data_IF_510807042265
#
_entry.id   IF_510807042265
#
_cell.length_a   1.000
_cell.length_b   1.000
_cell.length_c   1.000
_cell.angle_alpha   90.00
_cell.angle_beta   90.00
_cell.angle_gamma   90.00
#
_symmetry.space_group_name_H-M   'P 1'
#
loop_
_entity.id
_entity.type
_entity.pdbx_description
1 polymer ?
#
# COMPACT_ATOMS: atom_id res chain seq x y z
N UNK A 1 5.99 21.35 -35.72
CA UNK A 1 7.00 19.75 -35.94
C UNK A 1 5.18 18.54 -35.64
N UNK A 2 5.38 18.04 -37.09
CA UNK A 2 4.11 16.78 -36.92
C UNK A 2 4.25 15.79 -36.34
N UNK A 3 5.20 14.79 -36.27
CA UNK A 3 5.52 14.08 -35.27
C UNK A 3 5.56 14.10 -34.00
N UNK A 4 5.22 15.62 -33.07
CA UNK A 4 5.79 16.11 -32.08
C UNK A 4 4.02 16.54 -31.51
N UNK A 5 4.08 17.34 -32.43
CA UNK A 5 2.27 18.31 -32.18
C UNK A 5 1.37 17.13 -33.22
N UNK A 6 0.38 16.67 -32.95
CA UNK A 6 -0.68 16.44 -33.81
C UNK A 6 -1.81 15.42 -33.17
N UNK A 7 -3.15 15.81 -33.74
CA UNK A 7 -4.43 15.87 -32.66
C UNK A 7 -4.54 14.26 -33.01
N UNK A 8 -3.75 13.04 -33.25
CA UNK A 8 -4.08 12.07 -33.34
C UNK A 8 -3.33 11.75 -32.10
N UNK A 9 -2.59 12.21 -31.50
CA UNK A 9 -2.18 11.74 -29.87
C UNK A 9 -2.53 12.19 -28.79
N UNK A 10 -3.43 13.53 -29.19
CA UNK A 10 -4.26 14.03 -28.36
C UNK A 10 -5.57 13.43 -28.46
N UNK A 11 -5.87 12.94 -29.08
CA UNK A 11 -7.05 12.05 -29.54
C UNK A 11 -6.62 10.45 -28.66
N UNK A 12 -5.58 9.81 -28.94
CA UNK A 12 -5.38 8.64 -27.99
C UNK A 12 -5.10 9.05 -26.66
N UNK A 13 -4.90 9.69 -26.58
CA UNK A 13 -4.31 10.36 -25.03
C UNK A 13 -5.54 10.49 -24.41
N UNK A 14 -6.69 10.75 -24.82
CA UNK A 14 -7.92 10.91 -24.02
C UNK A 14 -8.75 9.81 -23.97
N UNK A 15 -8.63 8.94 -25.19
CA UNK A 15 -9.00 7.97 -25.19
C UNK A 15 -8.87 6.64 -23.99
N UNK A 16 -7.49 6.42 -24.03
CA UNK A 16 -6.74 5.34 -23.30
C UNK A 16 -6.87 6.14 -21.84
N UNK A 17 -7.01 7.49 -21.15
CA UNK A 17 -6.49 7.66 -19.70
C UNK A 17 -8.58 7.95 -19.87
N UNK A 18 -9.89 7.90 -20.61
CA UNK A 18 -11.07 7.95 -20.15
C UNK A 18 -11.17 6.01 -19.75
N UNK A 19 -10.51 5.69 -20.77
CA UNK A 19 -10.46 4.28 -21.08
C UNK A 19 -10.02 3.59 -19.43
N UNK A 20 -9.03 3.90 -18.92
CA UNK A 20 -8.37 3.55 -17.61
C UNK A 20 -9.19 4.43 -16.65
N UNK A 21 -10.02 5.63 -16.63
CA UNK A 21 -10.49 6.17 -15.51
C UNK A 21 -11.69 5.23 -15.34
N UNK A 22 -12.58 4.78 -16.68
CA UNK A 22 -13.73 3.93 -16.34
C UNK A 22 -13.77 2.66 -15.41
N UNK A 23 -12.63 1.83 -16.15
CA UNK A 23 -11.85 0.89 -15.29
C UNK A 23 -11.68 0.91 -13.81
N UNK A 24 -10.90 2.02 -13.27
CA UNK A 24 -11.10 2.72 -12.05
C UNK A 24 -11.99 2.81 -11.36
N UNK A 25 -13.37 3.43 -11.74
CA UNK A 25 -14.39 3.74 -11.22
C UNK A 25 -14.83 2.02 -10.78
N UNK A 26 -15.09 1.36 -12.05
CA UNK A 26 -15.79 -0.30 -11.32
C UNK A 26 -14.94 -1.06 -10.75
N UNK A 27 -13.44 -0.89 -10.06
CA UNK A 27 -12.28 -1.15 -9.32
C UNK A 27 -12.83 -0.63 -8.09
N UNK A 28 -13.29 0.86 -8.17
CA UNK A 28 -13.65 1.53 -6.69
C UNK A 28 -15.24 0.93 -6.15
N UNK A 29 -16.20 0.91 -7.12
CA UNK A 29 -17.44 0.38 -6.51
C UNK A 29 -16.83 -1.06 -6.26
N UNK A 30 -16.17 -1.95 -6.78
CA UNK A 30 -16.09 -3.32 -5.84
C UNK A 30 -15.28 -3.00 -4.80
N UNK A 31 -14.55 -1.87 -4.60
CA UNK A 31 -13.68 -1.89 -3.16
C UNK A 31 -14.83 -1.12 -1.97
N UNK A 32 -15.56 -0.87 -2.84
CA UNK A 32 -16.68 -0.39 -1.52
C UNK A 32 -17.90 -1.30 -0.76
N UNK A 33 -18.26 -2.18 -2.22
CA UNK A 33 -18.50 -3.82 -1.61
C UNK A 33 -17.61 -4.77 -0.72
N UNK A 34 -16.28 -4.35 -0.74
CA UNK A 34 -15.28 -5.02 -0.12
C UNK A 34 -14.92 -4.11 1.72
N UNK A 35 -15.40 -3.21 1.59
CA UNK A 35 -15.31 -2.10 2.25
C UNK A 35 -16.21 -2.17 3.83
N UNK A 36 -17.55 -2.93 2.88
CA UNK A 36 -19.08 -2.98 3.34
C UNK A 36 -18.92 -4.85 3.80
N UNK A 37 -18.72 -5.78 3.42
CA UNK A 37 -18.38 -7.24 3.73
C UNK A 37 -17.37 -7.21 5.23
N UNK A 38 -15.87 -6.23 4.81
CA UNK A 38 -15.40 -6.14 6.16
C UNK A 38 -15.72 -6.09 7.25
N UNK A 39 -16.60 -4.77 7.63
CA UNK A 39 -17.44 -4.40 8.46
C UNK A 39 -15.97 -3.08 8.79
N UNK A 40 -15.66 -2.70 7.69
CA UNK A 40 -14.31 -1.44 8.75
C UNK A 40 -14.92 -0.74 8.72
N UNK A 41 -15.82 0.10 8.51
CA UNK A 41 -16.74 0.97 9.05
C UNK A 41 -17.17 1.03 10.55
N UNK A 42 -17.14 0.00 10.89
CA UNK A 42 -17.03 -0.48 12.39
C UNK A 42 -15.75 -0.15 13.41
N UNK A 43 -14.69 -0.47 12.51
CA UNK A 43 -13.41 -0.21 12.70
C UNK A 43 -12.95 1.47 13.00
N UNK A 44 -13.98 2.34 12.60
CA UNK A 44 -13.12 3.61 12.65
C UNK A 44 -12.96 4.26 11.25
N UNK A 45 -12.58 3.27 9.85
CA UNK A 45 -12.08 3.99 8.40
C UNK A 45 -13.26 4.53 7.68
N UNK A 46 -13.08 5.54 7.89
CA UNK A 46 -13.82 6.29 6.77
C UNK A 46 -14.17 6.22 5.26
N UNK A 47 -14.73 6.53 4.56
CA UNK A 47 -14.95 6.31 3.17
C UNK A 47 -13.72 7.27 2.08
N UNK A 48 -13.41 8.40 3.32
CA UNK A 48 -12.76 9.51 2.46
C UNK A 48 -11.20 8.85 2.71
N UNK A 49 -11.00 8.03 3.64
CA UNK A 49 -9.78 7.41 3.84
C UNK A 49 -9.31 6.45 3.16
N UNK A 50 -10.44 5.30 2.97
CA UNK A 50 -10.28 4.77 1.85
C UNK A 50 -9.86 4.87 0.14
N UNK A 51 -11.04 6.20 0.13
CA UNK A 51 -10.75 6.72 -1.04
C UNK A 51 -9.61 7.24 -1.05
N UNK A 52 -8.60 7.84 -0.78
CA UNK A 52 -7.84 8.36 -0.69
C UNK A 52 -6.73 7.54 -0.58
N UNK A 53 -6.28 6.07 -0.16
CA UNK A 53 -5.86 4.99 -0.17
C UNK A 53 -5.83 4.19 -1.41
N UNK A 54 -6.96 4.25 -2.06
CA UNK A 54 -7.30 4.09 -3.54
C UNK A 54 -6.75 4.63 -4.94
N UNK A 55 -7.12 5.70 -4.78
CA UNK A 55 -6.60 7.53 -5.62
C UNK A 55 -5.36 6.92 -5.75
N UNK A 56 -4.20 7.36 -4.55
CA UNK A 56 -2.95 7.17 -4.48
C UNK A 56 -2.56 5.35 -5.06
N UNK A 57 -2.88 4.32 -5.00
CA UNK A 57 -2.64 3.61 -5.85
C UNK A 57 -3.02 3.54 -7.51
N UNK A 58 -4.49 4.29 -7.75
CA UNK A 58 -4.94 4.24 -8.82
C UNK A 58 -3.65 5.35 -9.93
N UNK A 59 -3.82 6.26 -9.52
CA UNK A 59 -2.66 7.20 -9.90
C UNK A 59 -1.33 6.97 -10.02
N UNK A 60 -1.00 5.95 -9.23
CA UNK A 60 0.45 5.18 -9.41
C UNK A 60 0.46 4.18 -10.21
N UNK A 61 -0.10 3.45 -10.61
CA UNK A 61 -0.42 2.14 -10.90
C UNK A 61 -1.75 2.26 -11.79
N UNK A 62 -2.03 2.89 -12.75
CA UNK A 62 -3.22 3.05 -13.91
C UNK A 62 -3.23 2.13 -14.48
N UNK A 63 -2.22 0.96 -15.41
CA UNK A 63 -2.69 0.59 -16.14
C UNK A 63 -3.74 -0.63 -15.94
N UNK A 64 -4.40 -0.92 -16.84
CA UNK A 64 -5.46 -1.89 -16.72
C UNK A 64 -5.12 -3.31 -16.70
N UNK A 65 -4.12 -3.60 -16.89
CA UNK A 65 -3.92 -5.34 -16.65
C UNK A 65 -3.07 -5.17 -15.53
N UNK A 66 -2.79 -4.29 -14.54
CA UNK A 66 -2.26 -3.69 -13.29
C UNK A 66 -2.98 -4.03 -12.25
N UNK A 67 -4.65 -4.57 -12.08
CA UNK A 67 -5.57 -4.44 -11.42
C UNK A 67 -5.45 -4.54 -9.91
N UNK A 68 -4.67 -6.13 -10.17
CA UNK A 68 -4.12 -6.78 -8.99
C UNK A 68 -3.74 -5.93 -7.73
N UNK A 69 -2.35 -5.13 -8.10
CA UNK A 69 -1.41 -4.59 -7.86
C UNK A 69 -1.91 -3.43 -7.33
N UNK A 70 -2.57 -2.77 -8.09
CA UNK A 70 -3.71 -2.11 -7.41
C UNK A 70 -4.58 -1.85 -6.22
N UNK A 71 -5.74 -3.00 -6.54
CA UNK A 71 -6.40 -3.72 -5.64
C UNK A 71 -5.29 -4.03 -4.22
N UNK A 72 -4.43 -4.83 -4.20
CA UNK A 72 -3.78 -5.28 -3.08
C UNK A 72 -2.98 -4.08 -2.48
N UNK A 73 -2.65 -3.42 -2.83
CA UNK A 73 -1.80 -2.16 -2.56
C UNK A 73 -3.05 -1.09 -1.61
N UNK A 74 -4.39 -0.83 -2.11
CA UNK A 74 -5.31 -0.18 -1.53
C UNK A 74 -6.12 -0.89 -0.36
N UNK A 75 -6.35 -2.11 -0.10
CA UNK A 75 -6.86 -3.01 0.52
C UNK A 75 -5.86 -3.07 1.89
N UNK A 76 -4.38 -3.22 1.34
CA UNK A 76 -3.28 -3.12 2.38
C UNK A 76 -3.07 -2.09 3.39
N UNK A 77 -3.48 -0.91 2.56
CA UNK A 77 -3.03 0.33 2.96
C UNK A 77 -4.45 0.66 4.26
N UNK A 78 -5.55 0.09 3.46
CA UNK A 78 -6.90 0.47 4.97
C UNK A 78 -6.90 -0.55 5.85
N UNK A 79 -6.40 -2.20 5.77
CA UNK A 79 -6.57 -2.75 6.36
C UNK A 79 -5.09 -2.20 7.70
N UNK A 80 -4.17 -1.75 7.39
CA UNK A 80 -3.08 -1.20 8.27
C UNK A 80 -3.32 0.07 8.97
N UNK A 81 -3.89 0.61 8.01
CA UNK A 81 -4.78 2.29 9.10
C UNK A 81 -6.12 1.59 9.78
N UNK A 82 -6.41 0.76 9.70
CA UNK A 82 -7.72 0.02 10.71
C UNK A 82 -7.09 -0.58 11.54
N UNK A 83 -5.80 -1.39 11.84
CA UNK A 83 -5.47 -1.91 12.69
C UNK A 83 -4.67 -1.05 13.34
N UNK A 84 -4.15 -0.24 13.22
CA UNK A 84 -2.90 1.05 13.94
C UNK A 84 -4.00 1.63 14.40
N UNK A 85 -5.14 2.01 14.18
CA UNK A 85 -6.32 3.06 14.33
C UNK A 85 -6.83 2.13 15.81
N UNK A 86 -7.20 1.23 15.68
CA UNK A 86 -8.20 -0.01 16.60
C UNK A 86 -7.25 -0.52 17.89
N UNK A 87 -6.10 -0.80 17.52
CA UNK A 87 -5.37 -2.21 18.69
C UNK A 87 -3.81 -1.17 18.79
N UNK A 88 -3.37 0.06 19.08
CA UNK A 88 -2.09 0.64 19.28
C UNK A 88 -1.81 0.87 20.39
N UNK A 89 -2.97 1.35 21.45
CA UNK A 89 -3.47 1.31 22.48
C UNK A 89 -1.68 1.11 23.54
N UNK A 90 -1.45 -0.30 23.36
CA UNK A 90 -0.65 -1.05 24.67
C UNK A 90 0.23 -2.23 23.57
N UNK A 91 1.36 -2.80 23.91
CA UNK A 91 1.63 -3.70 23.77
C UNK A 91 1.14 -5.15 24.09
N UNK A 92 0.38 -5.27 24.63
CA UNK A 92 -0.61 -6.17 25.10
C UNK A 92 -1.52 -7.00 24.26
N UNK A 93 -2.35 -5.34 23.82
CA UNK A 93 -3.73 -5.46 22.86
C UNK A 93 -2.67 -5.81 21.78
N UNK A 94 -1.46 -5.08 21.22
CA UNK A 94 -0.88 -5.53 20.01
C UNK A 94 -0.32 -6.88 20.21
N UNK A 95 0.13 -7.45 20.73
CA UNK A 95 0.62 -8.55 20.73
C UNK A 95 -0.49 -9.58 20.61
N UNK A 96 -2.01 -9.40 21.25
CA UNK A 96 -3.16 -10.70 21.07
C UNK A 96 -3.41 -10.37 19.81
N UNK A 97 -3.67 -8.97 19.04
CA UNK A 97 -3.57 -9.04 17.72
C UNK A 97 -2.95 -10.21 16.86
N UNK A 98 -1.54 -10.32 16.92
CA UNK A 98 -0.25 -10.63 16.00
C UNK A 98 -0.36 -12.28 16.47
N UNK A 99 -0.78 -12.77 17.73
CA UNK A 99 -0.45 -14.02 17.99
C UNK A 99 -2.23 -14.84 17.37
N UNK A 100 -3.64 -13.66 17.33
CA UNK A 100 -4.74 -13.84 16.80
C UNK A 100 -4.89 -14.36 15.19
N UNK A 101 -4.10 -13.45 14.70
CA UNK A 101 -3.50 -13.86 13.23
C UNK A 101 -2.45 -14.92 12.93
N UNK A 102 -1.52 -14.85 13.65
CA UNK A 102 -0.84 -15.99 13.57
C UNK A 102 -1.54 -17.51 13.71
N UNK A 103 -2.12 -17.25 14.79
CA UNK A 103 -3.07 -18.78 15.50
C UNK A 103 -4.14 -19.07 13.60
N UNK A 104 -4.85 -18.09 13.45
CA UNK A 104 -5.85 -18.12 12.37
C UNK A 104 -4.94 -18.40 10.92
N UNK A 105 -3.98 -18.22 10.59
CA UNK A 105 -3.10 -18.47 9.49
C UNK A 105 -2.64 -20.16 9.38
N UNK A 106 -2.20 -20.18 10.61
CA UNK A 106 -1.65 -21.50 11.08
C UNK A 106 -3.09 -22.81 11.61
N UNK A 107 -3.87 -22.28 11.57
CA UNK A 107 -4.89 -23.14 11.97
C UNK A 107 -5.94 -23.35 10.50
N UNK A 108 -5.66 -22.87 9.76
CA UNK A 108 -5.87 -23.21 8.26
C UNK A 108 -5.61 -24.70 7.90
N UNK A 109 -4.57 -25.08 8.46
CA UNK A 109 -4.06 -26.24 8.53
C UNK A 109 -4.42 -27.58 9.48
N UNK A 110 -5.17 -27.13 10.74
CA UNK A 110 -5.80 -28.14 11.77
C UNK A 110 -7.24 -27.23 12.23
N UNK A 111 -7.99 -28.18 11.67
CA UNK A 111 -9.23 -28.04 12.74
C UNK A 111 -9.54 -28.26 13.50
N UNK A 112 -9.43 -27.79 14.74
CA UNK A 112 -10.33 -27.74 16.26
C UNK A 112 -9.37 -26.78 17.08
N UNK A 113 -9.56 -25.25 17.20
CA UNK A 113 -8.84 -24.88 18.31
C UNK A 113 -10.00 -24.09 19.19
N UNK A 114 -10.17 -24.39 20.40
CA UNK A 114 -10.92 -24.59 21.89
C UNK A 114 -11.64 -22.66 21.49
N UNK A 115 -12.80 -22.50 21.23
CA UNK A 115 -13.46 -20.96 21.22
C UNK A 115 -13.18 -20.73 22.39
N UNK A 116 -12.18 -20.08 23.14
CA UNK A 116 -11.96 -18.80 23.97
C UNK A 116 -12.61 -17.79 23.65
N UNK A 117 -13.41 -17.40 24.94
CA UNK A 117 -13.51 -15.76 25.26
C UNK A 117 -12.49 -14.66 24.26
N UNK A 118 -13.07 -14.74 23.14
CA UNK A 118 -11.62 -13.55 22.90
C UNK A 118 -12.62 -12.36 22.16
N UNK A 119 -11.94 -11.30 21.84
CA UNK A 119 -12.72 -9.83 21.69
C UNK A 119 -13.42 -10.41 20.42
N UNK A 120 -14.77 -9.95 19.95
CA UNK A 120 -15.20 -10.14 18.66
C UNK A 120 -15.05 -9.16 17.68
N UNK A 121 -14.80 -8.27 18.41
CA UNK A 121 -14.23 -7.26 17.07
C UNK A 121 -12.67 -7.19 16.61
N UNK A 122 -11.72 -7.83 17.19
CA UNK A 122 -10.39 -8.68 16.58
C UNK A 122 -10.45 -9.70 15.97
N UNK A 123 -11.29 -10.26 16.25
CA UNK A 123 -11.71 -11.75 15.06
C UNK A 123 -12.29 -11.55 14.36
N UNK A 124 -13.10 -10.48 14.15
CA UNK A 124 -13.39 -10.05 13.05
C UNK A 124 -12.63 -9.22 11.80
N UNK A 125 -11.68 -8.17 12.44
CA UNK A 125 -10.43 -7.81 11.42
C UNK A 125 -9.49 -8.44 11.14
N UNK A 126 -9.21 -9.38 12.17
CA UNK A 126 -7.96 -10.55 11.75
C UNK A 126 -8.19 -11.43 10.54
N UNK A 127 -10.20 -12.27 10.39
CA UNK A 127 -11.00 -12.53 9.53
C UNK A 127 -10.91 -11.66 8.05
N UNK A 128 -11.20 -10.35 8.30
CA UNK A 128 -11.40 -9.64 7.66
C UNK A 128 -9.88 -9.38 6.46
N UNK A 129 -8.78 -9.69 7.46
CA UNK A 129 -7.54 -9.75 6.95
C UNK A 129 -6.89 -10.60 6.07
N UNK A 130 -7.31 -11.92 6.98
CA UNK A 130 -6.87 -13.18 6.04
C UNK A 130 -7.71 -13.89 4.68
N UNK A 131 -9.22 -12.91 4.99
CA UNK A 131 -10.09 -13.35 3.75
C UNK A 131 -9.67 -12.51 2.42
N UNK A 132 -8.87 -11.06 3.01
CA UNK A 132 -8.23 -10.98 1.52
C UNK A 132 -7.31 -11.10 1.43
N UNK A 133 -6.16 -11.74 2.17
CA UNK A 133 -4.92 -12.73 1.46
C UNK A 133 -5.50 -13.66 1.15
N UNK A 134 -6.38 -14.35 1.00
CA UNK A 134 -6.72 -15.35 0.97
C UNK A 134 -7.53 -14.86 -0.63
N UNK A 135 -8.21 -13.67 -1.22
CA UNK A 135 -9.10 -13.44 -2.10
C UNK A 135 -7.60 -13.14 -3.20
N UNK A 136 -6.33 -12.39 -2.58
CA UNK A 136 -5.59 -11.86 -3.30
C UNK A 136 -4.74 -12.88 -4.03
N UNK A 137 -4.65 -14.08 -3.18
CA UNK A 137 -3.92 -15.61 -3.65
C UNK A 137 -4.41 -16.21 -4.70
N UNK A 138 -5.57 -16.21 -4.51
CA UNK A 138 -6.87 -16.93 -5.51
C UNK A 138 -6.76 -15.63 -7.28
N UNK A 139 -7.21 -15.18 -7.04
CA UNK A 139 -6.58 -13.84 -7.97
C UNK A 139 -5.53 -13.83 -8.77
N UNK A 140 -4.28 -14.19 -8.00
CA UNK A 140 -3.16 -14.07 -9.04
C UNK A 140 -2.65 -15.87 -9.30
N UNK A 141 -3.26 -16.26 -8.49
CA UNK A 141 -3.03 -18.31 -9.16
C UNK A 141 -4.14 -17.77 -10.34
N UNK A 142 -5.51 -17.31 -10.67
CA UNK A 142 -5.86 -17.43 -11.76
C UNK A 142 -5.30 -16.55 -12.92
N UNK A 143 -4.65 -15.29 -12.12
CA UNK A 143 -3.88 -14.60 -13.80
C UNK A 143 -3.06 -14.62 -14.09
N UNK A 144 -2.22 -15.20 -12.98
CA UNK A 144 -0.89 -15.39 -13.05
C UNK A 144 0.20 -16.99 -12.89
N UNK A 145 -1.36 -17.83 -12.33
CA UNK A 145 -0.53 -19.12 -12.33
C UNK A 145 0.09 -19.46 -11.25
N UNK A 146 0.65 -18.52 -9.89
CA UNK A 146 1.36 -18.61 -8.93
C UNK A 146 0.65 -18.57 -7.78
N UNK A 147 1.36 -19.70 -6.93
CA UNK A 147 0.22 -19.71 -5.82
C UNK A 147 1.10 -18.67 -4.46
N UNK A 148 0.77 -17.48 -3.80
CA UNK A 148 1.76 -16.86 -3.44
C UNK A 148 0.73 -16.44 -2.12
N UNK A 149 0.02 -16.83 -1.46
CA UNK A 149 -0.79 -17.32 -0.14
C UNK A 149 0.48 -17.13 1.22
N UNK A 150 0.95 -17.64 1.06
CA UNK A 150 2.06 -18.56 2.27
C UNK A 150 2.67 -16.65 2.06
N UNK A 151 3.64 -16.46 1.03
CA UNK A 151 4.68 -14.89 1.15
C UNK A 151 3.70 -13.93 1.53
N UNK A 152 2.20 -13.99 1.42
CA UNK A 152 1.23 -13.14 1.98
C UNK A 152 1.17 -12.95 3.37
N UNK A 153 1.11 -14.58 3.69
CA UNK A 153 1.35 -14.23 5.21
C UNK A 153 2.29 -13.99 5.86
N UNK A 154 3.71 -14.29 5.16
CA UNK A 154 4.95 -14.22 5.72
C UNK A 154 5.46 -13.04 5.85
N UNK A 155 4.66 -12.06 4.77
CA UNK A 155 4.98 -10.65 4.89
C UNK A 155 4.02 -9.84 5.65
N UNK A 156 2.54 -10.12 5.76
CA UNK A 156 2.44 -9.75 7.29
C UNK A 156 2.91 -9.93 8.24
N UNK A 157 2.86 -11.21 8.38
CA UNK A 157 3.27 -11.99 9.82
C UNK A 157 5.08 -10.98 10.22
N UNK A 158 5.35 -10.00 9.43
CA UNK A 158 6.87 -9.97 9.27
C UNK A 158 6.39 -8.36 9.97
N UNK A 159 5.58 -7.96 9.54
CA UNK A 159 5.32 -6.35 9.43
C UNK A 159 4.21 -6.39 10.93
N UNK A 160 3.65 -7.39 11.27
CA UNK A 160 3.01 -7.19 12.49
C UNK A 160 3.91 -7.64 13.71
N UNK A 161 4.59 -8.26 13.64
CA UNK A 161 5.84 -8.73 14.67
C UNK A 161 6.40 -7.56 15.34
N UNK A 162 7.05 -6.72 14.09
CA UNK A 162 7.81 -5.08 13.91
C UNK A 162 6.65 -4.39 14.57
N UNK A 163 5.45 -4.10 14.27
CA UNK A 163 4.56 -3.29 14.74
C UNK A 163 4.25 -3.69 16.38
N UNK A 164 4.05 -5.13 16.72
CA UNK A 164 4.15 -5.36 18.09
C UNK A 164 5.16 -4.69 18.90
N UNK A 165 6.52 -4.62 18.70
CA UNK A 165 6.86 -3.98 19.37
C UNK A 165 7.61 -2.43 19.71
N UNK A 166 7.08 -2.48 18.30
CA UNK A 166 7.31 -0.84 18.16
C UNK A 166 6.48 0.41 18.44
N UNK A 167 5.19 -0.04 17.72
CA UNK A 167 3.92 0.30 18.21
C UNK A 167 3.71 1.57 16.95
N UNK A 168 4.21 1.54 16.12
CA UNK A 168 4.48 2.87 14.54
C UNK A 168 4.53 1.84 13.65
N UNK A 169 4.18 2.93 12.81
CA UNK A 169 3.77 2.50 11.53
C UNK A 169 5.62 2.09 10.70
N UNK A 170 6.46 1.85 11.28
CA UNK A 170 7.73 1.33 10.59
C UNK A 170 7.29 0.09 10.15
N UNK A 171 7.75 0.07 8.87
CA UNK A 171 7.87 -1.08 7.58
C UNK A 171 6.68 -1.36 6.85
N UNK A 172 5.71 -0.16 7.14
CA UNK A 172 4.39 -0.36 6.17
C UNK A 172 5.00 -0.03 4.65
N UNK A 173 6.20 0.59 4.30
CA UNK A 173 6.75 0.92 2.48
C UNK A 173 6.87 -0.90 2.47
N UNK A 174 7.68 -1.39 3.38
CA UNK A 174 7.76 -3.27 3.18
C UNK A 174 6.90 -4.05 2.65
N UNK A 175 5.51 -3.54 3.12
CA UNK A 175 4.41 -4.77 3.63
C UNK A 175 3.84 -4.50 1.88
N UNK A 176 3.62 -2.80 1.23
CA UNK A 176 2.89 -2.09 0.46
C UNK A 176 3.98 -2.66 -0.83
N UNK A 177 4.96 -2.61 -0.76
CA UNK A 177 6.16 -2.89 -1.35
C UNK A 177 6.04 -4.76 -1.88
N UNK A 178 6.21 -5.66 -0.75
CA UNK A 178 5.40 -7.12 -0.81
C UNK A 178 4.33 -7.40 -1.60
N UNK A 179 3.18 -6.70 -1.15
CA UNK A 179 1.54 -6.94 -1.39
C UNK A 179 1.53 -6.50 -3.10
N UNK A 180 2.14 -5.07 -3.17
CA UNK A 180 2.53 -4.84 -4.77
C UNK A 180 2.89 -6.00 -5.60
N UNK A 181 4.33 -6.47 -5.62
CA UNK A 181 4.84 -7.01 -6.12
C UNK A 181 4.44 -8.69 -5.82
N UNK A 182 4.08 -9.57 -5.09
CA UNK A 182 3.49 -10.58 -4.80
C UNK A 182 2.34 -10.63 -5.76
N UNK A 183 1.14 -9.49 -6.01
CA UNK A 183 -0.06 -9.69 -6.31
C UNK A 183 0.33 -9.73 -8.12
N UNK A 184 1.16 -9.00 -8.16
CA UNK A 184 1.87 -9.14 -9.60
C UNK A 184 2.53 -9.94 -10.55
N UNK A 185 2.86 -11.28 -9.35
CA UNK A 185 3.10 -12.25 -10.00
C UNK A 185 4.56 -11.99 -9.98
N UNK A 186 5.35 -11.51 -9.80
CA UNK A 186 6.48 -11.17 -8.93
C UNK A 186 7.19 -12.35 -8.23
N UNK A 187 8.13 -13.01 -8.79
CA UNK A 187 8.79 -13.76 -7.24
C UNK A 187 9.69 -13.19 -6.96
N UNK A 188 9.46 -13.27 -5.57
CA UNK A 188 10.31 -12.57 -4.38
C UNK A 188 11.57 -13.71 -3.59
N UNK A 189 12.24 -14.18 -4.40
CA UNK A 189 12.64 -15.42 -4.15
C UNK A 189 13.98 -15.09 -2.71
N UNK A 190 14.40 -16.03 -1.78
CA UNK A 190 15.01 -15.63 -0.84
C UNK A 190 16.88 -15.23 -1.36
N UNK A 191 17.17 -15.25 -3.08
CA UNK A 191 18.26 -15.03 -3.36
C UNK A 191 18.13 -13.31 -3.85
N UNK A 192 16.53 -13.27 -4.20
CA UNK A 192 16.53 -11.31 -4.78
C UNK A 192 16.17 -10.81 -2.94
N UNK A 193 15.89 -11.46 -2.01
CA UNK A 193 14.98 -10.81 -0.62
C UNK A 193 17.07 -10.90 0.09
N UNK A 194 17.73 -11.79 -0.64
CA UNK A 194 19.16 -11.39 0.05
C UNK A 194 20.23 -10.20 -0.78
N UNK A 195 19.75 -9.90 -2.23
CA UNK A 195 20.35 -9.09 -2.59
C UNK A 195 20.51 -7.65 -1.81
N UNK A 196 21.81 -7.16 -1.90
CA UNK A 196 22.12 -5.96 -1.61
C UNK A 196 21.85 -4.94 -1.94
N UNK A 197 21.85 -4.53 -2.82
CA UNK A 197 20.70 -3.90 -3.57
C UNK A 197 19.21 -3.65 -3.11
N UNK A 198 18.46 -4.43 -3.52
CA UNK A 198 17.17 -4.89 -2.75
C UNK A 198 16.84 -4.50 -1.75
N UNK A 199 18.26 -4.75 -0.42
CA UNK A 199 18.08 -4.20 0.89
C UNK A 199 18.28 -2.92 0.62
N UNK A 200 19.06 -2.52 0.18
CA UNK A 200 19.58 -0.78 0.09
C UNK A 200 17.55 -0.31 -0.68
N UNK A 201 17.57 -0.56 -1.39
CA UNK A 201 16.39 0.11 -1.95
C UNK A 201 15.24 -0.26 -1.01
N UNK A 202 15.07 -1.53 0.02
CA UNK A 202 13.84 -1.32 1.07
C UNK A 202 14.70 -0.41 2.09
N UNK A 203 15.65 -0.46 2.86
CA UNK A 203 16.21 0.37 3.97
C UNK A 203 15.76 1.58 3.42
N UNK A 204 15.94 2.65 2.09
CA UNK A 204 15.12 3.87 1.78
C UNK A 204 14.71 3.78 2.11
N UNK A 205 13.38 3.46 1.28
CA UNK A 205 12.23 3.16 1.02
C UNK A 205 11.03 3.16 2.68
N UNK A 206 11.66 2.67 3.48
CA UNK A 206 11.34 2.50 4.89
C UNK A 206 11.95 3.74 5.47
N UNK A 207 13.31 4.29 5.45
CA UNK A 207 13.51 5.62 5.78
C UNK A 207 12.94 7.03 5.72
N UNK A 208 12.08 6.95 4.04
CA UNK A 208 12.04 8.01 3.59
C UNK A 208 10.26 8.02 4.13
N UNK A 209 9.32 6.81 4.19
CA UNK A 209 8.14 6.60 4.45
C UNK A 209 7.96 6.79 5.96
N UNK A 210 8.98 6.46 6.77
CA UNK A 210 8.90 6.78 8.05
C UNK A 210 9.00 8.06 8.53
N UNK A 211 9.98 8.76 8.06
CA UNK A 211 10.13 9.99 8.23
C UNK A 211 9.06 11.34 7.88
N UNK A 212 8.44 10.72 6.56
CA UNK A 212 7.23 11.75 6.12
C UNK A 212 5.93 11.37 6.94
N UNK A 213 5.47 10.43 7.74
CA UNK A 213 5.05 10.03 8.71
C UNK A 213 4.96 10.40 9.78
N UNK A 214 6.25 10.59 10.31
CA UNK A 214 7.11 11.34 11.68
C UNK A 214 6.42 12.86 11.77
N UNK A 215 6.86 13.25 10.18
CA UNK A 215 6.64 15.10 10.17
C UNK A 215 4.82 14.83 10.09
N UNK A 216 4.48 14.22 8.96
CA UNK A 216 2.94 14.44 9.18
C UNK A 216 2.13 14.30 10.55
N UNK A 217 2.65 13.56 11.47
CA UNK A 217 2.15 13.22 13.32
C UNK A 217 2.28 14.75 13.68
N UNK A 218 3.59 15.06 13.53
CA UNK A 218 4.16 16.44 14.44
C UNK A 218 3.33 17.51 13.68
N UNK A 219 3.14 17.36 12.53
CA UNK A 219 2.18 18.82 12.06
C UNK A 219 0.49 18.93 12.89
N UNK A 220 0.13 17.69 12.74
CA UNK A 220 -1.03 17.73 12.97
C UNK A 220 -1.22 17.51 14.88
N UNK A 221 -0.31 17.71 15.64
CA UNK A 221 0.24 17.26 16.77
C UNK A 221 -0.03 19.06 17.10
N UNK A 222 0.58 20.17 16.45
CA UNK A 222 0.78 21.24 16.40
C UNK A 222 2.32 22.01 17.29
N UNK A 223 2.96 20.88 16.89
CA UNK A 223 4.81 21.05 18.08
C UNK A 223 5.41 21.29 16.58
N UNK A 224 5.63 22.21 15.99
CA UNK A 224 6.82 23.50 15.48
C UNK A 224 6.30 24.92 15.41
N UNK A 225 6.99 25.60 16.15
CA UNK A 225 7.10 27.17 15.83
C UNK A 225 8.32 27.41 14.91
N UNK A 226 8.52 26.73 13.83
CA UNK A 226 9.73 27.23 12.56
C UNK A 226 8.76 27.53 11.21
N UNK A 227 9.19 28.89 10.73
CA UNK A 227 9.08 29.52 9.61
C UNK A 227 9.78 29.02 8.19
N UNK A 228 10.23 27.51 8.54
CA UNK A 228 10.75 27.11 7.13
C UNK A 228 9.99 26.68 5.76
N UNK A 229 9.75 27.41 5.19
CA UNK A 229 9.01 27.04 4.06
C UNK A 229 9.12 25.63 3.37
N UNK A 230 9.84 24.95 3.73
CA UNK A 230 10.26 23.66 3.35
C UNK A 230 8.99 22.50 4.06
N UNK A 231 8.40 22.00 3.38
CA UNK A 231 7.51 20.77 3.73
C UNK A 231 8.05 19.00 3.64
N UNK A 232 9.29 19.37 3.86
CA UNK A 232 10.36 18.54 3.94
C UNK A 232 11.45 18.58 4.36
N UNK A 233 12.21 17.77 4.98
CA UNK A 233 13.60 17.58 5.70
C UNK A 233 14.80 17.55 4.54
N UNK A 234 15.68 18.22 4.91
CA UNK A 234 16.69 17.82 3.71
C UNK A 234 17.10 16.62 3.50
N UNK A 235 16.86 15.75 4.86
CA UNK A 235 17.63 14.56 5.35
C UNK A 235 16.16 13.66 3.95
N UNK A 236 15.20 13.68 4.14
CA UNK A 236 14.19 13.61 3.29
C UNK A 236 14.18 13.55 1.79
N UNK A 237 14.73 14.88 1.47
CA UNK A 237 14.97 15.42 -0.22
C UNK A 237 16.54 14.76 -0.13
N UNK A 238 17.04 14.26 0.39
CA UNK A 238 18.75 13.29 0.05
C UNK A 238 17.90 11.84 -0.04
N UNK A 239 16.99 11.06 1.12
CA UNK A 239 16.91 9.93 0.73
C UNK A 239 16.32 9.63 -0.58
N UNK A 240 15.81 10.54 -0.91
CA UNK A 240 14.43 10.54 -1.91
C UNK A 240 15.35 10.60 -3.26
N UNK A 241 15.97 11.52 -3.77
CA UNK A 241 17.15 11.62 -4.41
C UNK A 241 17.71 9.87 -4.76
N UNK A 242 18.62 9.61 -3.81
CA UNK A 242 19.28 8.55 -3.53
C UNK A 242 18.57 7.32 -4.14
N UNK A 243 17.29 7.14 -3.63
CA UNK A 243 16.07 6.40 -3.96
C UNK A 243 15.43 6.11 -5.39
N UNK A 244 15.56 7.29 -5.90
CA UNK A 244 15.38 7.34 -7.42
C UNK A 244 16.90 7.27 -7.94
N UNK A 245 17.76 7.58 -7.60
CA UNK A 245 19.48 7.20 -8.41
C UNK A 245 19.32 5.85 -8.01
N UNK A 246 19.11 4.83 -7.45
CA UNK A 246 19.07 3.21 -7.24
C UNK A 246 18.05 2.96 -8.39
N UNK A 247 16.75 3.41 -8.65
CA UNK A 247 15.74 2.83 -9.21
C UNK A 247 16.14 3.12 -10.66
N UNK A 248 16.81 4.35 -10.78
CA UNK A 248 17.19 4.27 -12.34
C UNK A 248 18.33 4.42 -13.38
N UNK A 249 19.19 3.91 -12.10
CA UNK A 249 20.35 3.31 -12.74
C UNK A 249 20.30 1.47 -13.14
N UNK A 250 20.43 1.65 -14.64
CA UNK A 250 20.76 0.68 -15.16
C UNK A 250 21.72 -0.29 -14.89
N UNK A 251 22.33 -0.50 -13.37
CA UNK A 251 23.37 -1.57 -13.03
C UNK A 251 22.39 -3.12 -13.66
N UNK A 252 23.34 -3.82 -13.71
CA UNK A 252 22.95 -4.79 -13.95
C UNK A 252 22.90 -5.67 -12.49
N UNK A 253 21.99 -6.07 -11.41
CA UNK A 253 21.97 -5.89 -10.51
C UNK A 253 21.18 -7.08 -9.73
N UNK A 254 20.16 -7.58 -11.36
CA UNK A 254 19.76 -8.72 -11.32
C UNK A 254 18.39 -8.90 -10.19
N UNK A 255 17.92 -7.30 -10.78
CA UNK A 255 16.44 -6.80 -9.67
C UNK A 255 15.34 -6.54 -10.62
N UNK A 256 14.14 -7.10 -11.44
CA UNK A 256 13.34 -6.52 -12.01
C UNK A 256 12.78 -4.81 -12.27
N UNK A 257 12.71 -4.37 -13.25
CA UNK A 257 12.27 -2.99 -13.14
C UNK A 257 11.28 -2.45 -12.09
N UNK A 258 10.12 -3.37 -12.36
CA UNK A 258 9.03 -3.27 -11.85
C UNK A 258 8.90 -3.38 -10.20
N UNK A 259 9.87 -4.14 -9.78
CA UNK A 259 10.40 -4.50 -8.51
C UNK A 259 10.26 -3.20 -8.05
N UNK A 260 11.77 -2.83 -8.65
CA UNK A 260 12.83 -1.23 -8.40
C UNK A 260 11.24 -0.10 -8.44
N UNK A 261 11.19 0.00 -9.00
CA UNK A 261 9.46 1.00 -9.43
C UNK A 261 8.33 0.59 -8.66
N UNK A 262 8.05 -0.47 -7.62
CA UNK A 262 7.28 0.02 -7.23
C UNK A 262 7.82 0.25 -5.82
N UNK A 263 9.40 0.28 -5.23
CA UNK A 263 9.76 1.30 -3.96
C UNK A 263 9.74 2.51 -4.41
N UNK A 264 10.11 2.96 -5.60
CA UNK A 264 9.89 4.67 -5.71
C UNK A 264 8.17 4.85 -5.38
N UNK A 265 7.58 4.15 -6.52
CA UNK A 265 6.08 4.12 -6.04
C UNK A 265 5.78 4.54 -4.84
N UNK A 266 5.89 3.69 -4.18
CA UNK A 266 5.24 3.58 -2.78
C UNK A 266 6.11 5.15 -2.10
N UNK A 267 7.14 5.35 -1.47
CA UNK A 267 7.95 6.57 -1.31
C UNK A 267 7.13 7.71 -1.82
N UNK A 268 6.77 7.98 -3.50
CA UNK A 268 6.06 9.02 -4.15
C UNK A 268 5.21 9.42 -3.57
N UNK A 269 4.21 8.30 -3.62
CA UNK A 269 2.56 8.51 -3.06
C UNK A 269 2.23 9.18 -1.34
N UNK A 270 3.00 8.50 -0.69
CA UNK A 270 3.15 8.75 0.57
C UNK A 270 4.32 10.50 0.88
N UNK A 271 4.80 10.53 0.06
CA UNK A 271 5.77 11.98 -0.11
C UNK A 271 4.62 13.22 -0.47
N UNK A 272 3.91 12.50 -1.75
CA UNK A 272 2.67 13.26 -2.30
C UNK A 272 1.58 14.00 -1.22
N UNK A 273 1.02 12.33 -0.64
CA UNK A 273 0.61 13.04 0.71
C UNK A 273 1.04 13.62 1.56
N UNK A 274 2.22 13.82 2.13
CA UNK A 274 2.47 14.94 2.97
C UNK A 274 3.05 16.73 2.44
N UNK A 275 3.07 16.64 1.33
CA UNK A 275 3.02 17.60 0.58
C UNK A 275 1.80 18.40 0.36
N UNK A 276 0.82 17.53 -0.74
CA UNK A 276 -0.22 18.42 -0.69
C UNK A 276 -1.83 18.79 0.54
N UNK A 277 -2.02 19.92 0.36
CA UNK A 277 -3.16 20.11 1.25
C UNK A 277 -4.31 18.84 1.25
N UNK A 278 -5.28 19.36 1.85
CA UNK A 278 -6.58 18.41 1.47
C UNK A 278 -7.16 19.28 0.67
N UNK A 279 -7.68 19.84 0.14
CA UNK A 279 -8.24 20.47 -0.43
C UNK A 279 -7.95 20.56 -2.06
N UNK A 280 -6.50 20.51 -2.07
CA UNK A 280 -5.60 20.15 -3.12
C UNK A 280 -5.92 18.64 -3.52
N UNK A 281 -5.39 17.67 -2.96
CA UNK A 281 -5.81 16.34 -2.69
C UNK A 281 -7.56 16.15 -3.21
N UNK A 282 -8.83 16.26 -2.28
CA UNK A 282 -10.00 16.36 -2.63
C UNK A 282 -9.90 16.69 -4.45
N UNK A 283 -9.42 17.75 -5.10
CA UNK A 283 -9.59 18.18 -6.70
C UNK A 283 -8.50 17.64 -7.38
N UNK A 284 -7.76 16.60 -7.15
CA UNK A 284 -7.06 15.94 -7.76
C UNK A 284 -7.70 14.43 -8.00
N UNK A 285 -8.31 13.78 -6.60
CA UNK A 285 -9.36 12.81 -6.25
C UNK A 285 -10.66 13.25 -7.63
N UNK A 286 -11.20 13.98 -7.76
CA UNK A 286 -12.16 14.56 -8.41
C UNK A 286 -11.51 14.43 -9.94
N UNK A 287 -10.52 15.14 -10.59
CA UNK A 287 -9.98 15.19 -11.95
C UNK A 287 -9.58 13.09 -12.19
N UNK A 288 -8.86 12.79 -11.47
CA UNK A 288 -8.28 11.72 -11.59
C UNK A 288 -9.04 10.55 -11.87
N UNK A 289 -9.97 10.73 -11.02
CA UNK A 289 -11.30 9.76 -11.00
C UNK A 289 -12.74 9.89 -11.76
N UNK A 290 -12.87 10.45 -11.66
CA UNK A 290 -14.27 11.07 -11.76
C UNK A 290 -14.64 11.83 -12.83
N UNK A 291 -13.42 12.56 -13.26
CA UNK A 291 -13.86 13.63 -14.62
C UNK A 291 -13.24 13.44 -15.88
N UNK A 292 -14.21 13.47 -16.87
CA UNK A 292 -14.23 12.61 -18.07
C UNK A 292 -12.88 13.57 -18.97
N UNK A 293 -11.96 13.44 -19.92
CA UNK A 293 -11.28 14.33 -20.67
C UNK A 293 -12.21 14.13 -21.52
N UNK A 294 -12.20 15.50 -21.99
CA UNK A 294 -13.00 15.68 -23.32
C UNK A 294 -12.16 16.33 -24.33
#
# INVERSE_FOLDING_TARGET
MPYVNNNVYLELAKLDYNNCQALHRSEWDNILRWYSESELREYGLSKQELLFGYYLAAATIYEPERSLERLAWAKTSALIQTITSNFNDDEETRTAFVNEFLDTVNLLDYSNARRSNLNKTRRGLVGALVRTLDFLSLDTFVTHGQEIIHDLHHSWGRWLSSWQSEGDRHGEAYLLVQMINLSGGNLLSDDLLSNPQYRQLLSLTNRVCHRLHSYKNDKAYGSSNTNTESITTPEIESDMQKLVQLVLQNQSDGIDSKIKNSFLAVAKSLYYAVHCDQGTINLHIAKVLFERVL
#
